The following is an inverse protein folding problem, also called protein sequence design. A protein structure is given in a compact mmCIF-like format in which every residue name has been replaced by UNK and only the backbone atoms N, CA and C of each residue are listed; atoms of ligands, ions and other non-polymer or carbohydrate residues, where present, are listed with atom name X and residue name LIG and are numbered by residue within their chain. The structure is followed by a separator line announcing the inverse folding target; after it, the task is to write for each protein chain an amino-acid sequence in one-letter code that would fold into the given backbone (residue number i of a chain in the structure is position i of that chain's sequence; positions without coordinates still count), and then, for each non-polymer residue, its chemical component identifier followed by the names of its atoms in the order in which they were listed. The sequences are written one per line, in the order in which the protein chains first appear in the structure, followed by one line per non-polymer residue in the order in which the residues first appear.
data_IF_021935931968
#
_entry.id   IF_021935931968
#
_cell.length_a   1.000
_cell.length_b   1.000
_cell.length_c   1.000
_cell.angle_alpha   90.00
_cell.angle_beta   90.00
_cell.angle_gamma   90.00
#
_symmetry.space_group_name_H-M   'P 1'
#
loop_
_entity.id
_entity.type
_entity.pdbx_description
1 polymer ?
#
# COMPACT_ATOMS: atom_id res chain seq x y z
N UNK A 1 56.99 -71.02 -22.75
CA UNK A 1 58.19 -70.11 -23.63
C UNK A 1 57.55 -69.52 -24.78
N UNK A 2 57.61 -67.68 -24.04
CA UNK A 2 57.03 -67.01 -24.89
C UNK A 2 57.76 -66.87 -26.14
N UNK A 3 57.36 -66.33 -27.39
CA UNK A 3 57.81 -65.91 -28.57
C UNK A 3 57.18 -65.02 -29.07
N UNK A 4 57.46 -63.68 -30.07
CA UNK A 4 57.82 -62.20 -30.01
C UNK A 4 56.51 -61.32 -30.60
N UNK A 5 56.77 -60.26 -30.15
CA UNK A 5 56.58 -58.80 -31.00
C UNK A 5 56.38 -58.80 -32.53
N UNK A 6 55.54 -58.67 -32.93
CA UNK A 6 55.77 -58.11 -34.36
C UNK A 6 54.73 -56.28 -34.41
N UNK A 7 55.00 -55.35 -34.93
CA UNK A 7 54.69 -54.59 -35.24
C UNK A 7 53.96 -54.21 -36.60
N UNK A 8 52.82 -53.74 -36.82
CA UNK A 8 51.86 -53.15 -37.93
C UNK A 8 51.92 -52.00 -37.54
N UNK A 9 51.93 -51.13 -38.39
CA UNK A 9 51.67 -49.57 -38.38
C UNK A 9 50.39 -49.24 -38.88
N UNK A 10 49.38 -48.61 -38.80
CA UNK A 10 48.26 -48.15 -39.68
C UNK A 10 46.95 -47.36 -39.35
N UNK A 11 47.32 -45.56 -39.45
CA UNK A 11 47.21 -44.69 -40.46
C UNK A 11 45.58 -44.30 -39.54
N UNK A 12 45.31 -43.28 -39.46
CA UNK A 12 44.47 -42.54 -38.79
C UNK A 12 43.21 -42.40 -39.69
N UNK A 13 42.16 -41.97 -39.17
CA UNK A 13 40.72 -41.41 -39.53
C UNK A 13 39.94 -41.09 -38.20
N UNK A 14 40.00 -40.06 -38.13
CA UNK A 14 38.72 -38.95 -37.34
C UNK A 14 37.86 -38.99 -37.87
N UNK A 15 36.45 -39.17 -37.19
CA UNK A 15 35.58 -39.27 -37.21
C UNK A 15 34.62 -38.52 -36.18
N UNK A 16 34.48 -36.90 -36.72
CA UNK A 16 33.85 -35.95 -35.87
C UNK A 16 32.30 -36.44 -36.47
N UNK A 17 31.50 -36.87 -35.43
CA UNK A 17 29.99 -36.84 -35.27
C UNK A 17 29.47 -35.52 -34.76
N UNK A 18 29.02 -34.92 -35.87
CA UNK A 18 28.49 -33.19 -35.42
C UNK A 18 27.14 -33.96 -35.23
N UNK A 19 26.82 -33.50 -34.21
CA UNK A 19 25.21 -33.51 -33.41
C UNK A 19 24.48 -32.23 -33.64
N UNK A 20 23.81 -32.29 -35.09
CA UNK A 20 22.80 -30.82 -35.35
C UNK A 20 21.56 -31.18 -34.05
N UNK A 21 22.10 -30.69 -33.07
CA UNK A 21 20.42 -30.50 -32.23
C UNK A 21 19.85 -29.48 -33.01
N UNK A 22 18.39 -30.18 -33.69
CA UNK A 22 17.07 -29.11 -34.26
C UNK A 22 16.99 -28.72 -32.43
N UNK A 23 16.93 -27.42 -31.87
CA UNK A 23 16.34 -27.27 -30.99
C UNK A 23 14.83 -26.42 -31.44
N UNK A 24 13.79 -27.14 -31.44
CA UNK A 24 12.59 -26.68 -31.14
C UNK A 24 12.18 -25.92 -29.95
N UNK A 25 12.70 -24.34 -30.39
CA UNK A 25 12.45 -23.12 -29.62
C UNK A 25 10.73 -22.91 -29.86
N UNK A 26 10.03 -23.95 -28.62
CA UNK A 26 8.99 -23.14 -28.45
C UNK A 26 8.82 -22.44 -27.65
N UNK A 27 8.87 -21.03 -27.95
CA UNK A 27 8.38 -19.98 -27.64
C UNK A 27 7.18 -20.09 -26.88
N UNK A 28 7.12 -20.16 -26.22
CA UNK A 28 6.19 -19.54 -24.62
C UNK A 28 5.88 -18.45 -24.99
N UNK A 29 4.66 -17.82 -25.22
CA UNK A 29 4.62 -16.19 -25.37
C UNK A 29 4.72 -15.71 -23.84
N UNK A 30 5.38 -15.06 -23.30
CA UNK A 30 5.24 -14.22 -22.43
C UNK A 30 3.66 -13.77 -21.91
N UNK A 31 3.37 -14.59 -21.07
CA UNK A 31 2.04 -14.21 -21.03
C UNK A 31 2.28 -13.12 -19.58
N UNK A 32 2.22 -11.97 -20.28
CA UNK A 32 2.15 -10.55 -19.27
C UNK A 32 0.80 -10.91 -18.60
N UNK A 33 0.73 -10.67 -17.69
CA UNK A 33 -0.23 -10.78 -16.31
C UNK A 33 -0.94 -9.55 -17.07
N UNK A 34 -2.42 -9.35 -17.87
CA UNK A 34 -3.31 -8.55 -17.77
C UNK A 34 -3.42 -7.86 -16.38
N UNK A 35 -3.53 -6.60 -16.67
CA UNK A 35 -3.57 -5.51 -14.99
C UNK A 35 -4.98 -5.96 -14.98
N UNK A 36 -5.71 -6.62 -14.06
CA UNK A 36 -7.02 -7.04 -13.68
C UNK A 36 -7.31 -6.04 -12.52
N UNK A 37 -7.62 -5.31 -12.88
CA UNK A 37 -8.23 -4.71 -11.94
C UNK A 37 -9.74 -5.22 -11.71
N UNK A 38 -9.93 -5.31 -10.05
CA UNK A 38 -11.45 -6.18 -10.18
C UNK A 38 -11.98 -4.80 -9.61
N UNK A 39 -12.55 -4.24 -10.90
CA UNK A 39 -13.74 -3.16 -11.11
C UNK A 39 -15.01 -4.09 -9.96
N UNK A 40 -15.59 -4.94 -10.48
CA UNK A 40 -16.93 -5.83 -9.71
C UNK A 40 -16.31 -5.46 -8.73
N UNK A 41 -15.23 -6.28 -7.69
CA UNK A 41 -15.25 -6.18 -6.43
C UNK A 41 -15.14 -5.28 -5.80
N UNK A 42 -14.23 -3.92 -6.86
CA UNK A 42 -14.76 -2.77 -5.72
C UNK A 42 -15.70 -2.13 -5.67
N UNK A 43 -16.60 -2.32 -6.28
CA UNK A 43 -18.55 -2.04 -6.13
C UNK A 43 -18.69 -2.56 -4.69
N UNK A 44 -18.42 -4.16 -4.92
CA UNK A 44 -18.93 -4.86 -3.97
C UNK A 44 -18.23 -4.44 -2.66
N UNK A 45 -17.32 -3.86 -2.12
CA UNK A 45 -16.49 -3.49 -1.55
C UNK A 45 -17.51 -2.09 -0.96
N UNK A 46 -17.30 -1.41 -1.95
CA UNK A 46 -17.85 -0.02 -1.46
C UNK A 46 -19.21 -0.53 -0.84
N UNK A 47 -20.25 -1.00 -1.49
CA UNK A 47 -21.32 -1.07 -0.75
C UNK A 47 -21.34 -1.83 0.56
N UNK A 48 -20.77 -2.77 1.14
CA UNK A 48 -20.09 -3.09 1.96
C UNK A 48 -19.87 -2.57 2.80
N UNK A 49 -18.62 -1.42 2.59
CA UNK A 49 -18.08 -0.51 3.48
C UNK A 49 -19.40 0.36 3.98
N UNK A 50 -19.87 0.90 3.38
CA UNK A 50 -21.25 1.71 3.62
C UNK A 50 -22.17 1.17 4.03
N UNK A 51 -22.40 -0.11 4.06
CA UNK A 51 -23.13 -0.95 4.66
C UNK A 51 -23.01 -0.94 6.63
N UNK A 52 -21.17 -1.26 6.59
CA UNK A 52 -20.48 -1.51 7.69
C UNK A 52 -20.62 0.16 8.73
N UNK A 53 -20.18 1.09 7.89
CA UNK A 53 -20.50 2.25 8.18
C UNK A 53 -22.09 2.77 8.92
N UNK A 54 -22.81 2.34 8.06
CA UNK A 54 -24.29 2.86 8.52
C UNK A 54 -24.56 1.81 9.91
N UNK A 55 -24.32 0.32 10.16
CA UNK A 55 -24.25 -0.16 11.06
C UNK A 55 -23.63 0.32 12.22
N UNK A 56 -22.20 0.97 12.02
CA UNK A 56 -21.44 1.27 13.02
C UNK A 56 -22.01 2.70 13.18
N UNK A 57 -22.35 3.42 12.61
CA UNK A 57 -22.99 4.61 13.32
C UNK A 57 -25.05 4.53 14.24
N UNK A 58 -25.62 3.91 13.29
CA UNK A 58 -26.66 3.34 13.91
C UNK A 58 -26.08 2.70 15.63
N UNK A 59 -25.23 2.32 16.38
CA UNK A 59 -24.70 2.27 17.75
C UNK A 59 -24.43 3.33 18.14
N UNK A 60 -24.93 3.02 19.44
CA UNK A 60 -24.06 4.18 20.44
C UNK A 60 -23.13 4.04 21.81
N UNK A 61 -22.76 4.87 22.12
CA UNK A 61 -21.76 4.24 23.26
C UNK A 61 -20.78 3.81 23.38
N UNK A 62 -20.59 2.43 23.96
CA UNK A 62 -19.89 0.88 24.20
C UNK A 62 -19.89 0.33 22.67
N UNK A 63 -20.89 0.05 22.14
CA UNK A 63 -21.31 -0.28 21.17
C UNK A 63 -20.42 -0.05 19.70
N UNK A 64 -19.97 1.13 19.74
CA UNK A 64 -18.89 1.95 18.49
C UNK A 64 -17.60 1.30 19.24
N UNK A 65 -17.31 0.14 19.13
CA UNK A 65 -16.13 -0.25 19.54
C UNK A 65 -14.98 0.12 18.28
N UNK A 66 -13.71 0.59 18.91
CA UNK A 66 -12.54 0.80 17.92
C UNK A 66 -12.75 -0.51 16.86
N UNK A 67 -12.62 -1.69 16.85
CA UNK A 67 -12.20 -2.67 16.31
C UNK A 67 -13.37 -2.65 15.42
N UNK A 68 -14.71 -2.38 15.70
CA UNK A 68 -15.72 -1.60 14.09
C UNK A 68 -14.97 -0.16 13.69
N UNK A 69 -14.68 0.36 13.93
CA UNK A 69 -14.52 1.37 13.37
C UNK A 69 -13.07 0.47 12.42
N UNK A 70 -11.94 -0.25 12.67
CA UNK A 70 -10.94 -0.85 11.87
C UNK A 70 -11.32 -1.89 10.76
N UNK A 71 -12.42 -2.27 11.35
CA UNK A 71 -13.36 -3.34 10.26
C UNK A 71 -13.97 -2.52 9.05
N UNK A 72 -14.51 -1.60 9.60
CA UNK A 72 -15.26 -0.58 8.31
C UNK A 72 -14.02 -0.06 7.20
N UNK A 73 -13.65 0.83 8.03
CA UNK A 73 -12.00 1.20 7.53
C UNK A 73 -11.27 0.22 6.65
N UNK A 74 -11.25 -1.13 7.08
CA UNK A 74 -10.19 -1.86 6.01
C UNK A 74 -10.96 -2.48 4.76
N UNK A 75 -12.60 -2.28 5.13
CA UNK A 75 -13.42 -2.37 3.87
C UNK A 75 -13.41 -1.46 3.09
N UNK A 76 -13.13 0.15 3.26
CA UNK A 76 -13.27 1.29 2.53
C UNK A 76 -11.37 1.08 1.56
N UNK A 77 -10.65 0.69 2.62
CA UNK A 77 -9.09 0.35 1.81
C UNK A 77 -9.49 -0.62 1.06
N UNK A 78 -9.90 -2.10 0.76
CA UNK A 78 -10.32 -2.87 -0.74
C UNK A 78 -11.17 -2.14 -1.73
N UNK A 79 -11.78 -1.05 -1.69
CA UNK A 79 -12.18 -0.51 -2.90
C UNK A 79 -10.95 -0.50 -3.54
N UNK A 80 -10.17 0.77 -3.15
CA UNK A 80 -9.35 1.21 -3.74
C UNK A 80 -7.60 -0.09 -3.94
N UNK A 81 -8.32 -0.65 -3.19
CA UNK A 81 -7.01 -2.06 -3.61
C UNK A 81 -7.24 -2.64 -4.98
N UNK A 82 -9.27 -2.76 -4.89
CA UNK A 82 -9.17 -3.65 -6.17
C UNK A 82 -9.46 -3.00 -7.57
N UNK A 83 -10.17 -1.52 -7.55
CA UNK A 83 -9.58 -0.91 -8.50
C UNK A 83 -9.17 0.35 -8.09
N UNK A 84 -8.47 1.47 -8.48
CA UNK A 84 -7.20 3.12 -7.68
C UNK A 84 -8.65 3.70 -8.70
N UNK A 85 -8.62 3.18 -9.61
CA UNK A 85 -9.51 4.11 -11.04
C UNK A 85 -11.23 3.56 -10.83
N UNK A 86 -11.64 2.85 -9.78
CA UNK A 86 -13.04 3.03 -10.02
C UNK A 86 -13.91 4.42 -9.43
N UNK A 87 -14.79 4.63 -9.85
CA UNK A 87 -15.61 6.02 -9.88
C UNK A 87 -15.73 6.14 -8.53
N UNK A 88 -15.37 5.12 -7.27
CA UNK A 88 -15.87 5.05 -5.98
C UNK A 88 -14.82 5.39 -4.83
N UNK A 89 -13.80 5.51 -5.55
CA UNK A 89 -12.37 4.68 -4.98
C UNK A 89 -11.94 6.28 -4.10
N UNK A 90 -12.16 7.23 -4.97
CA UNK A 90 -12.19 8.78 -4.28
C UNK A 90 -12.90 8.65 -2.84
N UNK A 91 -14.31 8.39 -3.04
CA UNK A 91 -15.33 8.40 -1.87
C UNK A 91 -14.99 7.36 -0.65
N UNK A 92 -13.70 6.39 -1.22
CA UNK A 92 -13.98 5.18 0.01
C UNK A 92 -12.34 5.67 0.36
N UNK A 93 -11.43 6.18 -0.25
CA UNK A 93 -10.59 7.19 0.67
C UNK A 93 -10.78 8.25 1.68
N UNK A 94 -11.67 8.92 1.37
CA UNK A 94 -12.11 10.30 1.72
C UNK A 94 -13.34 9.58 3.12
N UNK A 95 -14.01 8.54 3.09
CA UNK A 95 -14.79 8.38 3.71
C UNK A 95 -13.64 7.18 5.20
N UNK A 96 -12.72 6.54 4.69
CA UNK A 96 -12.12 5.37 5.62
C UNK A 96 -10.96 6.94 6.00
N UNK A 97 -10.49 7.87 5.99
CA UNK A 97 -9.48 9.02 6.73
C UNK A 97 -10.79 9.83 7.39
N UNK A 98 -11.76 9.87 6.87
CA UNK A 98 -13.07 10.56 7.98
C UNK A 98 -13.06 9.68 9.31
N UNK A 99 -13.79 8.20 9.01
CA UNK A 99 -13.69 7.47 9.87
C UNK A 99 -12.30 6.60 11.08
N UNK A 100 -11.01 6.91 10.58
CA UNK A 100 -9.76 7.40 11.36
C UNK A 100 -9.69 8.94 12.50
N UNK A 101 -10.15 9.70 11.84
CA UNK A 101 -10.43 11.42 12.84
C UNK A 101 -11.33 11.08 13.32
N UNK A 102 -12.22 10.27 13.12
CA UNK A 102 -13.50 9.76 14.16
C UNK A 102 -13.13 9.26 15.15
N UNK A 103 -12.41 7.79 14.64
CA UNK A 103 -11.76 7.33 15.95
C UNK A 103 -10.82 7.43 16.03
N UNK A 104 -10.13 8.31 16.18
CA UNK A 104 -8.51 9.39 16.76
C UNK A 104 -9.28 10.20 17.91
N UNK A 105 -10.15 11.01 17.08
CA UNK A 105 -10.77 11.75 18.77
C UNK A 105 -11.29 10.98 19.79
N UNK A 106 -12.42 10.09 19.22
CA UNK A 106 -13.23 9.22 20.49
C UNK A 106 -11.80 8.14 20.85
N UNK A 107 -11.33 7.53 20.65
CA UNK A 107 -10.66 6.74 22.13
C UNK A 107 -9.27 7.53 22.09
N UNK A 108 -8.80 9.00 22.02
CA UNK A 108 -8.03 10.19 21.93
C UNK A 108 -6.28 9.07 21.81
N UNK A 109 -6.68 8.57 20.40
CA UNK A 109 -5.37 7.85 19.60
C UNK A 109 -4.78 8.95 18.44
N UNK A 110 -3.62 9.42 19.14
CA UNK A 110 -2.74 9.98 18.17
C UNK A 110 -2.27 9.19 16.76
N UNK A 111 -2.04 8.09 16.74
CA UNK A 111 -1.69 7.31 15.71
C UNK A 111 -2.82 7.20 14.80
N UNK A 112 -4.24 7.54 15.20
CA UNK A 112 -5.57 7.46 13.98
C UNK A 112 -5.49 8.40 13.25
N UNK A 113 -5.04 9.72 14.04
CA UNK A 113 -5.25 11.60 13.49
C UNK A 113 -4.31 11.41 12.48
N UNK A 114 -2.71 10.65 13.00
CA UNK A 114 -1.93 10.77 11.87
C UNK A 114 -2.23 10.23 10.55
N UNK A 115 -2.83 8.87 11.19
CA UNK A 115 -3.35 8.14 9.68
C UNK A 115 -4.78 9.01 8.55
N UNK A 116 -5.05 9.53 9.62
CA UNK A 116 -6.42 10.39 8.61
C UNK A 116 -5.66 11.47 7.94
N UNK A 117 -4.35 12.40 8.05
CA UNK A 117 -4.10 13.25 7.80
C UNK A 117 -2.94 12.54 6.15
N UNK A 118 -2.55 11.55 6.90
CA UNK A 118 -1.73 10.46 5.86
C UNK A 118 -2.97 10.19 4.20
N UNK A 119 -4.40 9.33 4.77
CA UNK A 119 -5.77 9.43 3.73
C UNK A 119 -6.05 11.13 3.01
N UNK A 120 -5.97 11.89 4.12
CA UNK A 120 -6.51 13.10 3.13
C UNK A 120 -5.42 13.64 2.23
N UNK A 121 -4.05 13.61 2.50
CA UNK A 121 -3.29 13.95 1.76
C UNK A 121 -2.92 13.07 0.28
N UNK A 122 -3.07 11.62 0.69
CA UNK A 122 -3.26 10.63 -0.47
C UNK A 122 -4.54 11.35 -1.67
N UNK A 123 -5.42 11.00 -1.13
CA UNK A 123 -6.72 11.69 -1.75
C UNK A 123 -6.23 13.26 -2.67
N UNK A 124 -5.87 13.85 -2.04
CA UNK A 124 -5.04 15.36 -2.93
C UNK A 124 -4.64 15.07 -3.66
N UNK A 125 -3.48 14.04 -3.67
CA UNK A 125 -2.40 13.39 -4.88
C UNK A 125 -2.93 12.57 -5.95
N UNK A 126 -3.42 11.46 -5.40
CA UNK A 126 -3.93 10.71 -6.38
C UNK A 126 -4.93 10.84 -7.03
N UNK A 127 -6.12 11.47 -6.54
CA UNK A 127 -7.45 11.40 -6.81
C UNK A 127 -7.00 13.14 -6.85
N UNK A 128 -7.00 14.32 -7.64
CA UNK A 128 -7.02 15.51 -8.10
C UNK A 128 -8.23 16.17 -8.45
N UNK A 129 -9.11 15.09 -9.30
CA UNK A 129 -10.12 15.36 -10.14
C UNK A 129 -11.46 15.36 -8.78
N UNK A 130 -11.18 14.68 -7.63
CA UNK A 130 -12.02 14.31 -6.63
C UNK A 130 -12.81 15.73 -6.08
N UNK A 131 -14.38 15.16 -5.49
CA UNK A 131 -15.14 16.55 -5.07
C UNK A 131 -14.52 16.66 -3.47
N UNK A 132 -13.49 15.78 -3.17
CA UNK A 132 -13.48 16.03 -1.67
C UNK A 132 -11.96 16.25 -1.78
N UNK A 133 -10.93 16.93 -2.54
CA UNK A 133 -9.46 17.93 -2.57
C UNK A 133 -9.80 19.02 -1.84
N UNK A 134 -10.64 19.84 -2.06
CA UNK A 134 -10.58 21.22 -1.03
C UNK A 134 -10.72 21.10 0.38
N UNK A 135 -11.64 19.63 1.24
CA UNK A 135 -11.89 19.45 2.23
C UNK A 135 -10.75 18.64 2.78
N UNK A 136 -10.36 17.63 1.94
CA UNK A 136 -9.45 16.72 2.53
C UNK A 136 -7.88 17.71 2.75
N UNK A 137 -7.75 18.81 1.82
CA UNK A 137 -6.58 19.52 2.34
C UNK A 137 -6.58 20.35 3.54
N UNK A 138 -7.85 20.86 3.44
CA UNK A 138 -8.29 21.96 4.86
C UNK A 138 -7.80 20.60 6.10
N UNK A 139 -8.55 19.30 5.93
CA UNK A 139 -8.47 18.28 7.33
C UNK A 139 -7.22 18.02 7.48
N UNK A 140 -6.33 17.98 6.23
CA UNK A 140 -4.70 17.25 6.25
C UNK A 140 -3.99 18.56 7.30
N UNK A 141 -4.10 19.64 6.70
CA UNK A 141 -3.88 20.65 7.74
C UNK A 141 -3.62 20.81 8.80
N UNK A 142 -5.09 20.89 9.41
CA UNK A 142 -5.41 20.98 10.93
C UNK A 142 -4.87 19.68 11.15
N UNK A 143 -4.94 18.38 11.03
CA UNK A 143 -4.63 17.35 11.49
C UNK A 143 -2.93 17.16 11.76
N UNK A 144 -2.20 17.78 10.80
CA UNK A 144 -0.76 17.83 10.86
C UNK A 144 -0.44 18.72 11.94
N UNK A 145 -0.86 20.03 12.33
CA UNK A 145 -0.65 20.89 13.37
C UNK A 145 -1.24 20.12 14.65
N UNK A 146 -1.94 19.39 14.63
CA UNK A 146 -2.32 18.72 16.09
C UNK A 146 -1.19 17.54 16.25
N UNK A 147 -0.37 16.84 15.08
CA UNK A 147 -0.04 15.73 15.50
C UNK A 147 1.43 15.73 15.48
N UNK A 148 1.62 16.91 15.17
CA UNK A 148 3.24 17.80 15.58
C UNK A 148 3.85 16.35 14.16
N UNK A 149 3.36 15.94 13.26
CA UNK A 149 3.61 15.26 12.01
C UNK A 149 4.11 16.29 10.52
N UNK A 150 4.95 17.23 11.02
CA UNK A 150 6.10 17.59 9.57
C UNK A 150 6.25 16.90 8.95
N UNK A 151 6.13 15.74 8.64
CA UNK A 151 6.69 14.55 7.84
C UNK A 151 6.53 15.24 6.32
N UNK A 152 7.88 15.68 5.51
CA UNK A 152 8.13 15.83 4.23
C UNK A 152 7.57 14.04 3.96
N UNK A 153 5.94 14.24 4.01
CA UNK A 153 5.61 13.16 2.29
C UNK A 153 6.76 13.87 1.19
N UNK A 154 7.51 13.72 0.12
CA UNK A 154 7.99 14.58 -0.30
C UNK A 154 7.27 14.10 -1.44
N UNK A 155 6.08 15.20 -1.54
CA UNK A 155 5.05 15.19 -2.59
C UNK A 155 5.49 16.56 -3.28
N UNK A 156 6.27 17.15 -3.83
CA UNK A 156 6.59 18.32 -4.73
C UNK A 156 5.57 18.13 -6.07
N UNK A 157 4.74 19.74 -5.81
CA UNK A 157 4.11 20.39 -6.69
C UNK A 157 3.61 20.24 -8.28
N UNK A 158 2.40 20.31 -8.53
CA UNK A 158 1.93 20.10 -10.45
C UNK A 158 2.94 21.53 -10.77
N UNK A 159 3.19 20.32 -11.67
CA UNK A 159 4.19 21.04 -13.14
C UNK A 159 3.21 21.34 -13.85
N UNK A 160 2.54 22.65 -13.70
CA UNK A 160 1.08 23.27 -14.27
C UNK A 160 0.82 22.35 -16.22
N UNK A 161 0.15 21.70 -16.27
CA UNK A 161 -0.14 21.50 -17.75
C UNK A 161 -0.30 22.83 -18.42
N UNK A 162 0.85 23.07 -19.01
CA UNK A 162 1.47 23.81 -20.00
C UNK A 162 0.14 23.50 -21.32
N UNK A 163 -0.68 24.01 -21.78
CA UNK A 163 -1.41 23.60 -23.24
C UNK A 163 -0.03 24.12 -23.84
N UNK A 164 0.01 23.64 -25.08
CA UNK A 164 0.94 24.03 -26.55
C UNK A 164 0.05 24.86 -26.53
N UNK A 165 0.11 26.03 -27.03
CA UNK A 165 0.08 27.25 -27.49
C UNK A 165 0.63 26.91 -29.30
N UNK A 166 -0.43 27.12 -30.22
CA UNK A 166 -0.16 27.50 -31.73
C UNK A 166 1.51 27.12 -32.30
N UNK A 167 1.32 26.31 -33.01
CA UNK A 167 2.20 26.47 -34.39
C UNK A 167 2.12 27.58 -34.85
N UNK A 168 3.70 28.03 -35.73
CA UNK A 168 3.54 28.51 -36.48
C UNK A 168 3.82 28.23 -37.74
N UNK A 169 3.38 27.59 -39.12
CA UNK A 169 3.68 27.11 -39.87
C UNK A 169 4.76 27.61 -40.69
N UNK A 170 5.23 26.69 -41.32
CA UNK A 170 6.52 27.15 -42.07
C UNK A 170 7.06 26.06 -42.59
N UNK A 171 6.23 25.77 -43.63
CA UNK A 171 7.03 25.30 -45.19
C UNK A 171 8.09 25.21 -45.35
N UNK A 172 9.15 24.79 -46.35
CA UNK A 172 8.98 23.38 -46.92
C UNK A 172 10.68 22.63 -47.15
N UNK A 173 10.63 21.41 -46.87
CA UNK A 173 11.66 20.47 -47.83
C UNK A 173 12.85 19.96 -47.40
N UNK A 174 13.29 18.86 -47.25
CA UNK A 174 14.12 18.10 -48.12
C UNK A 174 13.86 16.92 -47.20
N UNK A 175 13.14 16.13 -47.82
CA UNK A 175 12.85 14.46 -47.74
C UNK A 175 14.29 13.56 -47.60
N UNK A 176 14.33 12.72 -46.78
CA UNK A 176 15.79 11.69 -47.34
C UNK A 176 14.90 10.35 -46.53
N UNK A 177 14.92 9.68 -47.08
CA UNK A 177 14.56 8.29 -47.28
C UNK A 177 15.23 7.23 -46.20
N UNK A 178 14.55 6.34 -44.93
CA UNK A 178 15.02 5.71 -44.10
C UNK A 178 16.04 4.77 -44.51
N UNK A 179 17.23 4.99 -44.40
CA UNK A 179 18.38 3.70 -44.52
C UNK A 179 18.34 2.64 -43.79
N UNK A 180 18.70 1.66 -44.05
CA UNK A 180 18.64 0.18 -43.46
C UNK A 180 18.63 0.47 -41.50
N UNK A 181 18.11 0.34 -40.88
CA UNK A 181 17.82 0.59 -39.43
C UNK A 181 18.94 -0.60 -38.93
N UNK A 182 19.98 -0.01 -38.40
CA UNK A 182 21.18 -0.58 -37.66
C UNK A 182 20.45 -0.79 -36.53
N UNK A 183 20.67 -1.75 -35.67
CA UNK A 183 20.12 -2.50 -34.56
C UNK A 183 20.33 -1.48 -33.49
N UNK A 184 19.44 -0.48 -32.99
CA UNK A 184 19.17 0.41 -32.24
C UNK A 184 20.51 0.16 -31.01
N UNK A 185 21.40 1.12 -30.10
CA UNK A 185 21.98 0.81 -28.95
C UNK A 185 20.62 0.85 -27.76
N UNK A 186 21.18 -0.37 -27.23
CA UNK A 186 20.49 -0.47 -25.84
C UNK A 186 19.85 1.51 -25.44
N UNK A 187 18.74 0.85 -25.57
CA UNK A 187 17.61 2.69 -25.01
C UNK A 187 17.79 2.76 -23.84
N UNK A 188 18.93 3.75 -23.39
CA UNK A 188 18.67 4.09 -22.20
C UNK A 188 17.45 4.82 -21.54
N UNK A 189 17.49 4.72 -20.66
CA UNK A 189 16.39 5.01 -19.61
C UNK A 189 16.21 5.64 -18.32
N UNK A 190 16.00 6.84 -17.89
CA UNK A 190 16.82 7.40 -16.91
C UNK A 190 15.21 7.72 -16.02
N UNK A 191 15.53 6.94 -14.91
CA UNK A 191 14.64 6.85 -13.80
C UNK A 191 14.39 8.11 -13.10
N UNK A 192 13.56 9.10 -13.29
CA UNK A 192 13.28 10.65 -12.75
C UNK A 192 13.03 10.35 -11.32
N UNK A 193 12.42 9.58 -10.97
CA UNK A 193 11.54 9.73 -9.21
C UNK A 193 10.88 8.47 -9.19
N UNK A 194 10.66 8.62 -7.33
CA UNK A 194 9.84 7.04 -7.36
C UNK A 194 8.91 8.51 -6.04
N UNK A 195 7.60 7.91 -6.35
CA UNK A 195 6.68 8.35 -6.05
C UNK A 195 6.16 7.16 -4.74
N UNK A 196 5.84 7.27 -3.42
CA UNK A 196 5.16 6.09 -3.07
C UNK A 196 4.03 6.72 -1.71
N UNK A 197 3.12 6.11 -1.48
CA UNK A 197 1.89 6.14 -0.37
C UNK A 197 2.16 4.48 0.16
N UNK A 198 1.69 5.12 1.66
CA UNK A 198 1.63 3.99 2.58
C UNK A 198 0.79 4.23 3.73
N UNK A 199 0.09 3.24 4.46
CA UNK A 199 -0.15 3.46 5.57
C UNK A 199 -0.04 1.99 6.09
N UNK A 200 -0.56 1.49 7.34
CA UNK A 200 -0.09 -0.08 7.73
C UNK A 200 -0.19 -1.53 7.31
N UNK A 201 -0.91 -1.27 6.44
CA UNK A 201 -1.22 -2.70 5.57
C UNK A 201 -0.98 -2.46 4.14
N UNK A 202 -0.66 -1.51 3.61
CA UNK A 202 -0.26 -1.19 2.20
C UNK A 202 -0.05 0.13 1.37
N UNK A 203 1.48 -0.38 0.62
CA UNK A 203 2.22 0.43 -0.19
C UNK A 203 1.94 0.63 -1.39
N UNK A 204 1.69 1.48 -2.50
CA UNK A 204 2.11 1.93 -3.13
C UNK A 204 3.20 2.88 -4.04
N UNK A 205 4.22 2.30 -4.71
CA UNK A 205 4.95 2.79 -5.45
C UNK A 205 5.31 3.11 -6.90
N UNK A 206 5.09 4.11 -7.44
CA UNK A 206 5.38 4.75 -8.79
C UNK A 206 6.40 4.90 -9.06
N UNK A 207 7.42 4.25 -10.10
CA UNK A 207 8.68 4.57 -10.27
C UNK A 207 8.73 5.51 -11.73
N UNK A 208 9.01 6.75 -12.38
CA UNK A 208 8.75 7.61 -13.33
C UNK A 208 10.00 7.18 -14.11
N UNK A 209 9.63 7.10 -15.13
CA UNK A 209 11.01 7.32 -16.30
C UNK A 209 10.42 8.22 -17.55
N UNK A 210 11.67 8.27 -18.30
CA UNK A 210 11.55 9.04 -19.51
C UNK A 210 11.27 8.78 -20.56
N UNK A 211 11.10 7.09 -20.53
CA UNK A 211 10.69 6.57 -21.82
C UNK A 211 10.04 5.03 -21.37
N UNK A 212 9.94 3.87 -21.64
CA UNK A 212 8.75 2.76 -21.32
C UNK A 212 10.76 2.07 -21.17
N UNK A 213 10.48 1.30 -19.76
CA UNK A 213 11.61 0.36 -19.18
C UNK A 213 11.45 -0.58 -20.01
N UNK A 214 12.46 -1.77 -20.09
CA UNK A 214 12.57 -2.99 -20.02
C UNK A 214 12.86 -3.46 -18.62
N UNK A 215 12.52 -5.00 -17.94
CA UNK A 215 13.12 -4.92 -16.66
C UNK A 215 12.74 -6.20 -16.48
N UNK A 216 13.23 -6.90 -16.14
CA UNK A 216 12.62 -7.96 -14.51
C UNK A 216 12.41 -7.98 -13.53
N UNK A 217 11.66 -9.21 -13.11
CA UNK A 217 11.25 -9.05 -11.73
C UNK A 217 11.50 -10.33 -10.64
N UNK A 218 11.91 -10.04 -9.56
CA UNK A 218 12.70 -11.41 -9.07
C UNK A 218 12.25 -11.14 -7.77
N UNK A 219 11.29 -11.91 -6.77
CA UNK A 219 10.92 -11.85 -5.47
C UNK A 219 11.81 -12.91 -4.45
N UNK A 220 12.71 -12.29 -3.91
CA UNK A 220 13.81 -13.17 -2.75
C UNK A 220 13.14 -12.96 -1.19
N UNK A 221 12.84 -14.35 -0.72
CA UNK A 221 12.94 -14.75 0.55
C UNK A 221 13.90 -14.27 1.59
N UNK A 222 13.45 -14.21 2.87
CA UNK A 222 14.94 -13.63 4.09
C UNK A 222 15.97 -12.77 3.91
N UNK A 223 15.56 -11.71 3.91
CA UNK A 223 14.65 -10.36 3.91
C UNK A 223 13.85 -10.40 2.95
N UNK A 224 12.52 -10.65 2.81
CA UNK A 224 11.87 -10.44 1.79
C UNK A 224 11.91 -9.26 0.98
N UNK A 225 12.40 -8.95 -0.10
CA UNK A 225 12.74 -8.48 -1.13
C UNK A 225 12.77 -9.11 -2.94
N UNK A 226 11.83 -7.26 -3.53
CA UNK A 226 11.33 -7.52 -4.61
C UNK A 226 12.16 -6.52 -5.67
N UNK A 227 13.48 -6.90 -6.69
CA UNK A 227 14.08 -6.77 -7.33
C UNK A 227 13.47 -6.55 -9.00
N UNK A 228 13.75 -4.88 -9.11
CA UNK A 228 13.19 -4.98 -10.54
C UNK A 228 15.08 -4.09 -11.25
N UNK A 229 15.40 -5.32 -12.26
CA UNK A 229 16.25 -4.69 -13.23
C UNK A 229 15.98 -4.10 -14.02
N UNK A 230 16.22 -2.95 -14.35
CA UNK A 230 15.94 -2.00 -15.14
C UNK A 230 17.19 -2.06 -16.27
N UNK A 231 16.97 -2.03 -17.59
CA UNK A 231 18.17 -2.37 -18.80
C UNK A 231 18.11 -1.32 -19.04
N UNK A 232 19.64 -0.66 -19.41
CA UNK A 232 19.79 0.77 -19.71
C UNK A 232 19.16 1.82 -19.16
N UNK A 233 18.83 1.34 -17.96
CA UNK A 233 18.22 2.21 -16.28
C UNK A 233 19.71 3.30 -15.66
N UNK A 234 19.38 4.70 -15.59
CA UNK A 234 20.42 5.07 -15.11
C UNK A 234 19.32 5.88 -13.59
N UNK A 235 19.61 6.15 -12.69
CA UNK A 235 18.76 6.80 -11.44
C UNK A 235 19.00 7.98 -11.96
N UNK A 236 18.79 8.82 -11.70
CA UNK A 236 18.60 10.34 -12.16
C UNK A 236 19.28 10.78 -10.67
N UNK A 237 20.16 12.37 -10.76
CA UNK A 237 20.59 12.86 -9.78
C UNK A 237 19.72 12.74 -8.30
N UNK A 238 18.75 12.96 -8.10
CA UNK A 238 17.83 12.54 -6.85
C UNK A 238 18.00 11.11 -6.21
N UNK A 239 18.17 10.38 -6.59
CA UNK A 239 17.99 8.95 -6.43
C UNK A 239 19.58 8.33 -6.22
N UNK A 240 20.17 8.49 -6.79
CA UNK A 240 21.95 8.38 -7.06
C UNK A 240 22.27 8.18 -5.02
N UNK A 241 21.85 8.94 -4.43
CA UNK A 241 22.13 9.14 -2.99
C UNK A 241 21.20 9.09 -2.24
N UNK A 242 20.03 8.88 -2.64
CA UNK A 242 18.78 8.44 -1.75
C UNK A 242 18.52 7.28 -1.21
N UNK A 243 18.72 6.95 -0.34
CA UNK A 243 18.01 5.50 0.43
C UNK A 243 16.45 6.23 1.10
N UNK A 244 15.39 5.49 0.53
CA UNK A 244 14.13 6.27 0.95
C UNK A 244 13.72 5.10 1.98
N UNK A 245 14.04 5.67 3.55
CA UNK A 245 13.48 4.91 3.98
C UNK A 245 11.72 4.85 4.45
N UNK A 246 10.71 3.91 4.42
CA UNK A 246 9.35 4.05 4.48
C UNK A 246 9.02 3.81 5.83
N UNK A 247 8.64 4.43 7.11
CA UNK A 247 8.13 4.36 8.31
C UNK A 247 7.08 3.37 8.14
N UNK A 248 6.16 3.33 7.26
CA UNK A 248 4.60 3.04 8.00
C UNK A 248 4.45 1.92 6.47
N UNK A 249 3.97 0.47 6.72
CA UNK A 249 3.40 0.00 6.50
C UNK A 249 4.28 -1.47 5.61
N UNK A 250 4.29 -1.78 4.65
CA UNK A 250 4.55 -3.30 4.50
C UNK A 250 6.34 -3.29 3.97
N UNK A 251 6.33 -1.92 2.94
CA UNK A 251 7.12 -1.43 2.71
C UNK A 251 8.27 -0.60 3.59
N UNK A 252 9.65 -1.00 3.95
CA UNK A 252 10.32 -0.69 4.97
C UNK A 252 11.60 0.59 4.02
N UNK A 253 12.10 0.05 2.87
CA UNK A 253 12.82 0.72 2.09
C UNK A 253 13.18 0.20 0.51
N UNK A 254 13.39 1.81 -0.03
CA UNK A 254 13.62 1.28 -1.87
C UNK A 254 15.26 2.14 -1.98
N UNK A 255 15.66 0.75 -2.82
CA UNK A 255 17.06 1.03 -2.98
C UNK A 255 17.12 1.41 -4.53
N UNK A 256 18.59 2.19 -5.06
CA UNK A 256 18.93 1.82 -6.12
C UNK A 256 19.95 1.45 -6.29
N UNK A 257 20.73 0.83 -7.08
CA UNK A 257 21.87 0.13 -7.13
C UNK A 257 22.38 -0.26 -8.62
N UNK A 258 23.45 -0.15 -9.25
CA UNK A 258 24.31 -0.83 -10.38
C UNK A 258 24.40 -2.35 -9.98
N UNK A 259 23.66 -3.27 -10.82
CA UNK A 259 23.78 -4.70 -11.03
C UNK A 259 24.76 -5.13 -11.55
N UNK A 260 24.42 -4.97 -13.02
CA UNK A 260 25.62 -5.10 -13.81
C UNK A 260 25.76 -3.68 -14.45
N UNK A 261 27.00 -3.64 -15.88
CA UNK A 261 27.04 -2.87 -16.82
C UNK A 261 25.67 -2.74 -17.12
N UNK A 262 24.97 -1.80 -16.97
CA UNK A 262 23.71 -0.66 -18.28
C UNK A 262 23.04 -1.70 -17.65
N UNK A 263 22.78 -2.27 -15.86
CA UNK A 263 21.33 -2.83 -15.44
C UNK A 263 21.18 -1.70 -14.09
N UNK A 264 20.36 -0.85 -13.81
CA UNK A 264 19.70 -0.88 -12.38
C UNK A 264 18.94 -1.52 -11.82
N UNK A 265 19.28 -2.11 -10.52
CA UNK A 265 18.56 -2.52 -10.26
C UNK A 265 18.16 -2.13 -9.01
N UNK A 266 16.57 -1.70 -9.27
CA UNK A 266 15.69 -1.31 -7.78
C UNK A 266 15.51 -2.80 -6.60
N UNK A 267 15.43 -2.14 -5.43
CA UNK A 267 15.32 -2.83 -4.52
C UNK A 267 13.70 -2.80 -3.21
N UNK A 268 12.91 -3.21 -3.87
CA UNK A 268 11.90 -2.63 -2.31
C UNK A 268 12.46 -3.65 -0.94
N UNK A 269 12.69 -3.74 0.08
CA UNK A 269 12.67 -4.21 0.70
C UNK A 269 11.57 -4.41 1.74
N UNK A 270 10.90 -5.54 1.81
CA UNK A 270 9.49 -5.90 2.80
C UNK A 270 9.58 -6.47 4.24
N UNK A 271 8.71 -5.97 5.20
CA UNK A 271 8.31 -6.58 6.53
C UNK A 271 7.37 -7.85 6.05
N UNK A 272 7.50 -8.66 6.65
CA UNK A 272 6.63 -9.69 6.52
C UNK A 272 5.90 -9.94 5.81
N UNK A 273 4.41 -11.08 5.41
CA UNK A 273 3.91 -11.88 4.72
C UNK A 273 3.45 -10.79 3.64
N UNK A 274 3.65 -10.85 2.31
CA UNK A 274 2.97 -9.61 1.07
C UNK A 274 2.43 -10.24 0.29
N UNK A 275 1.78 -9.67 -0.73
CA UNK A 275 1.31 -10.03 -2.32
C UNK A 275 1.25 -8.46 -2.67
N UNK A 276 1.84 -8.83 -4.28
CA UNK A 276 2.09 -7.84 -4.42
C UNK A 276 1.42 -7.92 -6.09
N UNK A 277 0.77 -6.28 -6.64
CA UNK A 277 1.05 -6.62 -8.49
C UNK A 277 1.76 -4.92 -8.92
N UNK A 278 1.83 -5.53 -10.07
CA UNK A 278 2.89 -4.82 -11.10
C UNK A 278 2.07 -4.02 -12.20
N UNK A 279 1.94 -3.12 -12.49
CA UNK A 279 1.20 -2.31 -13.65
C UNK A 279 2.34 -1.34 -14.05
N UNK A 280 1.93 -1.10 -15.14
CA UNK A 280 2.88 -0.46 -16.43
C UNK A 280 2.00 0.50 -16.93
N UNK A 281 2.45 1.81 -16.81
CA UNK A 281 1.53 2.72 -17.28
C UNK A 281 2.19 3.64 -18.54
N UNK A 282 1.84 4.19 -20.19
CA UNK A 282 2.60 4.60 -20.96
C UNK A 282 2.34 5.89 -21.20
N UNK A 283 2.16 6.57 -20.82
CA UNK A 283 1.85 8.47 -20.52
C UNK A 283 1.67 8.61 -19.22
N UNK A 284 2.60 9.33 -18.93
CA UNK A 284 3.89 9.06 -18.93
C UNK A 284 4.26 7.83 -18.33
N UNK A 285 5.51 7.43 -19.00
CA UNK A 285 6.46 6.08 -18.67
C UNK A 285 6.58 5.95 -17.20
N UNK A 286 5.40 4.93 -16.79
CA UNK A 286 5.50 4.60 -15.42
C UNK A 286 5.36 2.95 -15.04
N UNK A 287 5.99 2.80 -13.93
CA UNK A 287 5.96 1.50 -13.26
C UNK A 287 5.26 1.40 -12.04
N UNK A 288 4.18 1.04 -11.71
CA UNK A 288 3.42 1.10 -9.99
C UNK A 288 3.28 -0.02 -9.63
N UNK A 289 3.33 -0.33 -8.67
CA UNK A 289 3.89 -1.65 -7.94
C UNK A 289 2.35 -1.04 -6.46
N UNK A 290 1.63 -2.10 -6.30
CA UNK A 290 0.96 -1.91 -5.10
C UNK A 290 1.29 -3.00 -4.03
N UNK A 291 1.49 -3.25 -3.09
CA UNK A 291 1.93 -4.29 -1.94
C UNK A 291 1.19 -4.01 -1.21
N UNK A 292 0.58 -4.97 -0.50
CA UNK A 292 -0.56 -5.65 0.33
C UNK A 292 0.48 -6.55 1.43
N UNK A 293 -0.19 -5.80 2.63
CA UNK A 293 0.15 -6.95 3.54
C UNK A 293 -0.46 -8.81 3.47
N UNK A 294 -0.17 -9.74 3.34
CA UNK A 294 -1.24 -10.60 3.42
C UNK A 294 -1.23 -10.70 4.19
N UNK A 295 -3.15 -11.28 5.15
CA UNK A 295 -3.66 -11.05 5.58
C UNK A 295 -3.21 -12.71 6.08
N UNK A 296 -2.32 -12.91 7.14
CA UNK A 296 -2.34 -14.35 8.01
C UNK A 296 -3.80 -14.29 8.93
N UNK A 297 -4.48 -15.53 8.01
CA UNK A 297 -5.16 -16.27 8.49
C UNK A 297 -5.33 -16.70 10.03
N UNK A 298 -5.19 -15.88 11.04
CA UNK A 298 -4.87 -16.60 12.55
C UNK A 298 -3.65 -15.70 12.87
N UNK A 299 -4.19 -14.43 13.54
CA UNK A 299 -3.13 -14.18 14.51
C UNK A 299 -4.39 -12.75 15.15
N UNK A 300 -4.65 -13.21 16.12
CA UNK A 300 -5.29 -11.99 16.91
C UNK A 300 -4.19 -11.58 17.85
N UNK A 301 -4.21 -10.83 17.92
CA UNK A 301 -3.40 -9.80 18.72
C UNK A 301 -2.58 -10.49 19.79
N UNK A 302 -1.61 -10.55 20.27
CA UNK A 302 -0.84 -10.87 21.38
C UNK A 302 -0.48 -9.58 21.48
N UNK A 303 -0.72 -9.26 22.17
CA UNK A 303 -0.20 -7.62 22.93
C UNK A 303 0.57 -8.50 23.93
N UNK A 304 2.04 -7.91 24.09
CA UNK A 304 2.99 -7.83 24.26
C UNK A 304 2.80 -7.32 25.93
N UNK A 305 2.48 -8.17 26.54
CA UNK A 305 2.39 -8.54 27.89
C UNK A 305 4.15 -8.86 28.13
N UNK A 306 4.54 -7.58 28.38
CA UNK A 306 5.79 -7.33 29.04
C UNK A 306 6.11 -7.82 30.32
N UNK A 307 6.63 -9.26 30.64
CA UNK A 307 6.92 -9.89 31.89
C UNK A 307 7.99 -9.15 32.65
N UNK A 308 7.48 -8.82 33.73
CA UNK A 308 8.32 -8.57 35.32
C UNK A 308 9.13 -9.66 35.21
N UNK A 309 10.42 -9.47 35.58
CA UNK A 309 11.28 -10.35 35.66
C UNK A 309 11.46 -10.32 37.17
N UNK A 310 10.77 -11.96 37.76
CA UNK A 310 11.71 -12.88 38.69
C UNK A 310 10.83 -12.51 40.16
N UNK A 311 10.23 -13.16 40.48
CA UNK A 311 9.79 -14.46 41.32
C UNK A 311 10.49 -15.21 41.86
N UNK A 312 11.38 -15.67 42.68
CA UNK A 312 12.30 -16.84 43.07
C UNK A 312 11.00 -17.75 44.09
N UNK A 313 10.95 -18.84 43.75
CA UNK A 313 10.54 -20.04 44.63
C UNK A 313 11.00 -20.39 45.63
N UNK A 314 10.26 -21.16 46.99
CA UNK A 314 10.15 -20.93 48.07
C UNK A 314 11.00 -21.69 49.03
N UNK A 315 11.22 -21.81 50.42
CA UNK A 315 12.05 -22.29 51.05
C UNK A 315 11.30 -22.10 52.75
N UNK A 316 10.59 -23.36 53.11
CA UNK A 316 9.45 -23.61 54.06
C UNK A 316 9.94 -23.21 55.32
N UNK A 317 9.34 -23.99 56.32
CA UNK A 317 8.48 -23.61 57.36
C UNK A 317 8.96 -23.23 58.45
N UNK A 318 8.64 -22.00 59.33
CA UNK A 318 8.86 -21.89 61.09
C UNK A 318 7.58 -21.85 61.68
N UNK A 319 7.01 -22.47 61.97
CA UNK A 319 6.05 -22.75 63.26
C UNK A 319 6.15 -21.27 64.16
N UNK A 320 4.97 -20.67 64.38
CA UNK A 320 4.14 -19.99 65.95
C UNK A 320 2.95 -20.04 65.65
N UNK A 321 2.29 -20.50 66.84
CA UNK A 321 1.04 -20.32 67.80
C UNK A 321 1.16 -18.81 67.74
N UNK A 322 -0.40 -19.14 67.57
CA UNK A 322 -1.90 -17.87 68.59
C UNK A 322 -2.96 -17.56 67.82
N UNK A 323 -3.66 -18.62 68.68
CA UNK A 323 -4.97 -17.77 68.96
C UNK A 323 -5.82 -16.92 68.35
N UNK A 324 -7.11 -16.36 68.13
CA UNK A 324 -8.52 -17.69 68.31
C UNK A 324 -9.72 -16.72 68.20
N UNK A 325 -10.93 -18.17 67.89
CA UNK A 325 -12.24 -17.10 67.92
C UNK A 325 -12.91 -17.00 66.94
N UNK A 326 -13.76 -17.38 66.60
CA UNK A 326 -14.92 -17.45 65.27
C UNK A 326 -16.09 -16.42 65.86
N UNK A 327 -17.21 -16.78 65.03
CA UNK A 327 -17.84 -16.31 64.04
C UNK A 327 -18.78 -15.41 64.35
N UNK A 328 -19.35 -14.39 63.82
CA UNK A 328 -20.88 -13.56 63.90
C UNK A 328 -21.27 -13.31 62.61
N UNK A 329 -22.66 -13.95 61.80
CA UNK A 329 -23.54 -13.12 61.46
C UNK A 329 -23.63 -11.97 60.71
N UNK A 330 -24.55 -12.10 59.45
CA UNK A 330 -25.41 -11.40 58.53
C UNK A 330 -25.50 -10.00 58.90
N UNK A 331 -26.12 -9.06 57.74
CA UNK A 331 -27.45 -8.61 57.50
C UNK A 331 -27.37 -8.20 56.06
N UNK A 332 -28.60 -8.00 55.60
CA UNK A 332 -29.34 -6.87 54.27
C UNK A 332 -29.00 -5.80 53.84
N UNK A 333 -28.89 -6.25 52.74
CA UNK A 333 -30.21 -5.67 51.71
C UNK A 333 -30.83 -4.55 51.53
N UNK A 334 -30.51 -3.42 50.67
CA UNK A 334 -31.68 -2.84 50.05
C UNK A 334 -30.96 -2.08 48.74
N UNK A 335 -31.76 -2.32 47.81
CA UNK A 335 -31.32 -1.52 46.16
C UNK A 335 -32.04 -0.04 46.13
N UNK A 336 -31.11 0.88 44.96
CA UNK A 336 -31.36 2.12 45.03
C UNK A 336 -32.33 1.83 43.16
N UNK A 337 -33.41 2.10 43.41
CA UNK A 337 -34.26 1.95 41.62
C UNK A 337 -33.63 3.12 40.80
N UNK A 338 -34.53 2.98 39.50
CA UNK A 338 -33.71 3.69 38.44
C UNK A 338 -34.16 5.04 38.54
N UNK A 339 -33.68 5.87 38.31
CA UNK A 339 -33.99 7.54 37.21
C UNK A 339 -34.83 7.58 36.04
N UNK A 340 -35.87 7.96 36.08
CA UNK A 340 -36.82 8.25 35.08
C UNK A 340 -36.37 9.45 33.89
N UNK A 341 -36.32 10.06 33.13
CA UNK A 341 -36.06 11.21 32.53
C UNK A 341 -37.36 11.99 32.25
N UNK A 342 -37.73 13.22 32.12
CA UNK A 342 -39.36 13.78 31.80
C UNK A 342 -39.49 13.52 30.10
N UNK A 343 -40.42 13.69 30.02
CA UNK A 343 -40.85 13.68 28.36
C UNK A 343 -41.45 15.34 28.37
N UNK A 344 -40.34 15.55 27.05
CA UNK A 344 -40.79 16.89 26.71
C UNK A 344 -41.83 16.85 25.72
N UNK A 345 -43.36 17.31 25.76
CA UNK A 345 -43.98 17.46 24.46
C UNK A 345 -44.08 18.29 23.19
N UNK A 346 -44.40 17.45 22.20
CA UNK A 346 -44.23 17.93 20.67
C UNK A 346 -45.62 18.97 20.72
N UNK A 347 -45.31 20.61 19.86
CA UNK A 347 -46.70 21.24 20.13
C UNK A 347 -46.37 21.93 18.79
N UNK A 348 -46.61 21.54 17.39
CA UNK A 348 -46.75 21.99 16.06
C UNK A 348 -47.75 23.14 16.50
N UNK A 349 -47.83 24.61 15.31
CA UNK A 349 -48.79 25.26 15.19
C UNK A 349 -48.84 25.44 13.59
N UNK A 350 -50.37 25.81 13.53
CA UNK A 350 -51.30 25.51 11.75
C UNK A 350 -50.75 26.20 10.80
N UNK A 351 -50.99 25.87 9.46
CA UNK A 351 -51.23 26.16 8.43
C UNK A 351 -52.39 27.55 8.66
N UNK A 352 -51.80 28.41 7.95
CA UNK A 352 -52.53 29.89 7.61
C UNK A 352 -52.73 29.80 5.99
N UNK A 353 -53.85 30.14 5.41
CA UNK A 353 -54.09 30.10 3.71
C UNK A 353 -54.13 31.82 3.79
N UNK A 354 -54.12 32.15 2.41
CA UNK A 354 -54.91 33.36 1.73
C UNK A 354 -55.69 34.48 2.21
N UNK A 355 -55.90 35.55 2.39
CA UNK A 355 -56.71 36.57 1.85
C UNK A 355 -56.29 38.12 1.07
N UNK A 356 -56.71 38.38 -0.10
CA UNK A 356 -57.27 39.47 -0.90
C UNK A 356 -56.97 41.24 -0.09
N UNK A 357 -56.77 41.76 -0.92
CA UNK A 357 -57.59 43.47 -0.34
C UNK A 357 -56.25 44.41 -0.10
N UNK A 358 -55.70 45.11 -0.70
CA UNK A 358 -56.64 46.07 -1.18
C UNK A 358 -55.48 47.31 -2.64
#
# INVERSE_FOLDING_TARGET
MTLPQRRGRGVCFFLCFSLVGTGLFLGLPLRGFPNNWDRAGAQRALEEARRLESELHARSGAARSEQKYLECIRQFQEVYFKDPHFVGSDDAVFAAASLYLEAGERFRRPDYLSRASKLFRFLVSDYPSSRFVAEARSRAEVLASKTGATGKVSAPQPASLKTPAKLPSGDLAKLEAPGPEAPRADSHVIIHGVRYFSTAGYTRVIFDFDSKPQYSRECVPDPDRIFFDIRGGSPGPDLRTKNLTIEDGVLKQVRFGLNRPEVTRIVLDLDGSHEYSVFNLEDPARIMIDIRAAQVKGAHSQEVKRALPGTLEPAGPARAKAKGGGPVESAAALPLGPLVPPAVRSEAPAQNAATTQT
#
